data_IF_637052374101
#
_entry.id   IF_637052374101
#
_cell.length_a   1.000
_cell.length_b   1.000
_cell.length_c   1.000
_cell.angle_alpha   90.00
_cell.angle_beta   90.00
_cell.angle_gamma   90.00
#
_symmetry.space_group_name_H-M   'P 1'
#
loop_
_entity.id
_entity.type
_entity.pdbx_description
1 polymer ?
#
# COMPACT_ATOMS: atom_id res chain seq x y z
N UNK A 1 -3.29 2.02 -3.39
CA UNK A 1 -3.55 1.96 -4.81
C UNK A 1 -3.67 0.30 -4.55
N UNK A 2 -3.23 -0.14 -5.73
CA UNK A 2 -3.44 -1.38 -5.94
C UNK A 2 -2.20 -2.33 -5.66
N UNK A 3 -0.93 -1.49 -6.29
CA UNK A 3 0.46 -1.81 -5.34
C UNK A 3 0.62 -2.38 -3.91
N UNK A 4 -0.27 -1.01 -3.32
CA UNK A 4 0.35 -1.09 -1.78
C UNK A 4 -1.16 -2.54 -1.45
N UNK A 5 -1.79 -2.43 -2.56
CA UNK A 5 -2.84 -3.91 -2.02
C UNK A 5 -1.79 -5.01 -2.20
N UNK A 6 -1.28 -5.46 -3.10
CA UNK A 6 -0.49 -6.66 -3.26
C UNK A 6 0.49 -6.70 -1.92
N UNK A 7 0.73 -5.66 -1.51
CA UNK A 7 1.74 -6.01 -0.55
C UNK A 7 0.68 -6.52 1.13
N UNK A 8 -0.39 -6.22 1.02
CA UNK A 8 -1.60 -6.58 1.85
C UNK A 8 -1.72 -7.98 2.09
N UNK A 9 -1.78 -7.93 0.98
CA UNK A 9 -2.47 -9.49 -0.02
C UNK A 9 -1.17 -11.12 0.80
N UNK A 10 -0.30 -10.46 1.22
CA UNK A 10 1.06 -11.35 1.58
C UNK A 10 0.53 -11.58 2.69
N UNK A 11 -0.48 -11.20 3.91
CA UNK A 11 -0.91 -11.50 4.74
C UNK A 11 -2.01 -12.92 4.92
N UNK A 12 -1.61 -13.78 5.53
CA UNK A 12 -2.54 -15.19 5.19
C UNK A 12 -3.18 -15.39 6.02
N UNK A 13 -3.14 -15.13 7.30
CA UNK A 13 -3.93 -15.48 8.87
C UNK A 13 -5.27 -14.46 8.41
N UNK A 14 -5.92 -13.78 7.64
CA UNK A 14 -7.21 -13.27 7.50
C UNK A 14 -7.68 -13.26 6.20
N UNK A 15 -9.11 -13.02 6.02
CA UNK A 15 -10.26 -12.94 5.14
C UNK A 15 -9.45 -11.55 4.51
N UNK A 16 -9.54 -11.97 3.51
CA UNK A 16 -9.40 -10.62 2.69
C UNK A 16 -10.43 -10.56 0.76
N UNK A 17 -11.65 -9.53 0.48
CA UNK A 17 -12.30 -9.48 -0.33
C UNK A 17 -11.91 -8.23 -1.02
N UNK A 18 -12.20 -7.83 -2.74
CA UNK A 18 -11.38 -7.11 -3.20
C UNK A 18 -12.46 -7.73 -4.62
N UNK A 19 -12.52 -6.12 -4.77
CA UNK A 19 -13.36 -6.30 -6.08
C UNK A 19 -12.91 -6.52 -7.33
N UNK A 20 -13.16 -7.06 -8.47
CA UNK A 20 -12.59 -7.17 -10.33
C UNK A 20 -11.78 -5.50 -10.18
N UNK A 21 -10.20 -6.03 -10.32
CA UNK A 21 -9.72 -4.73 -11.00
C UNK A 21 -9.83 -4.22 -12.50
N UNK A 22 -9.95 -2.69 -12.33
CA UNK A 22 -10.52 -2.16 -13.21
C UNK A 22 -9.93 -0.86 -13.17
N UNK A 23 -9.35 0.11 -14.02
CA UNK A 23 -9.29 1.30 -14.05
C UNK A 23 -10.36 3.04 -13.62
N UNK A 24 -11.31 2.02 -13.37
CA UNK A 24 -12.54 3.21 -13.24
C UNK A 24 -12.89 4.32 -11.71
N UNK A 25 -11.71 3.57 -10.89
CA UNK A 25 -11.35 3.79 -9.70
C UNK A 25 -10.36 5.48 -9.40
N UNK A 26 -9.64 5.84 -10.61
CA UNK A 26 -8.46 6.73 -11.07
C UNK A 26 -7.75 5.61 -10.40
N UNK A 27 -6.32 6.90 -10.56
CA UNK A 27 -5.05 6.25 -10.19
C UNK A 27 -4.40 7.74 -8.92
N UNK A 28 -3.23 7.08 -8.57
CA UNK A 28 -2.19 7.98 -7.47
C UNK A 28 -1.01 8.00 -8.47
N UNK A 29 -0.73 9.42 -8.48
CA UNK A 29 0.27 9.98 -8.76
C UNK A 29 0.71 10.21 -7.83
N UNK A 30 2.36 9.63 -8.12
CA UNK A 30 3.50 10.30 -6.61
C UNK A 30 3.84 11.03 -7.01
N UNK A 31 3.75 12.69 -5.76
CA UNK A 31 4.92 13.67 -5.82
C UNK A 31 6.28 14.04 -6.50
N UNK A 32 7.21 12.82 -6.02
CA UNK A 32 8.32 12.51 -6.82
C UNK A 32 7.96 12.69 -8.65
N UNK A 33 6.75 12.42 -9.13
CA UNK A 33 6.46 12.24 -10.91
C UNK A 33 5.88 13.82 -10.94
N UNK A 34 5.34 14.34 -10.54
CA UNK A 34 5.26 15.87 -10.20
C UNK A 34 6.28 16.80 -10.19
N UNK A 35 6.87 16.45 -9.30
CA UNK A 35 8.17 17.06 -9.11
C UNK A 35 9.51 16.82 -9.82
N UNK A 36 9.40 15.86 -10.57
CA UNK A 36 10.35 15.23 -12.17
C UNK A 36 9.54 16.11 -13.54
N UNK A 37 8.57 16.99 -12.93
CA UNK A 37 7.79 17.13 -14.43
C UNK A 37 7.39 16.30 -15.43
N UNK A 38 7.08 15.12 -14.79
CA UNK A 38 6.65 14.00 -15.94
C UNK A 38 5.04 13.64 -16.05
N UNK A 39 4.21 14.10 -15.36
CA UNK A 39 2.21 14.25 -14.92
C UNK A 39 2.08 13.99 -16.47
N UNK A 40 2.39 14.60 -17.29
CA UNK A 40 1.62 14.63 -18.33
C UNK A 40 2.03 12.98 -18.89
N UNK A 41 3.55 12.52 -19.07
CA UNK A 41 4.01 11.13 -19.66
C UNK A 41 3.43 9.73 -18.79
N UNK A 42 2.62 10.59 -17.29
CA UNK A 42 2.56 9.42 -16.42
C UNK A 42 0.84 9.37 -16.68
N UNK A 43 0.34 10.40 -16.93
CA UNK A 43 -1.30 10.17 -17.19
C UNK A 43 -1.37 9.97 -18.76
N UNK A 44 -0.80 9.83 -19.31
CA UNK A 44 -0.81 9.18 -20.85
C UNK A 44 -0.46 7.76 -20.89
N UNK A 45 0.09 7.28 -19.38
CA UNK A 45 0.75 5.82 -19.39
C UNK A 45 -0.42 5.02 -18.88
N UNK A 46 -1.42 6.17 -17.90
CA UNK A 46 -2.50 5.26 -17.29
C UNK A 46 -3.53 5.29 -18.37
N UNK A 47 -3.90 6.57 -19.21
CA UNK A 47 -4.29 6.20 -20.35
C UNK A 47 -4.76 5.08 -21.32
N UNK A 48 -3.51 4.92 -21.83
CA UNK A 48 -3.24 3.67 -22.54
C UNK A 48 -3.36 2.32 -21.91
N UNK A 49 -3.47 2.53 -20.53
CA UNK A 49 -3.65 0.99 -19.54
C UNK A 49 -5.31 0.79 -19.38
N UNK A 50 -5.84 2.26 -19.48
CA UNK A 50 -7.37 2.19 -19.20
C UNK A 50 -7.67 1.57 -20.57
N UNK A 51 -7.34 2.41 -21.15
CA UNK A 51 -7.79 2.21 -23.13
C UNK A 51 -7.37 0.59 -23.91
N UNK A 52 -6.30 0.09 -22.90
CA UNK A 52 -5.82 -1.68 -23.61
C UNK A 52 -6.90 -2.19 -22.08
N UNK A 53 -7.42 -2.11 -21.22
CA UNK A 53 -8.47 -2.68 -20.14
C UNK A 53 -9.65 -2.24 -21.04
N UNK A 54 -10.30 -1.64 -21.44
CA UNK A 54 -11.64 -1.60 -21.82
C UNK A 54 -11.81 -2.55 -23.05
N UNK A 55 -10.18 -2.17 -24.16
CA UNK A 55 -10.34 -2.81 -25.38
C UNK A 55 -10.12 -4.80 -24.96
N UNK A 56 -9.85 -5.51 -23.89
CA UNK A 56 -9.79 -6.49 -23.78
C UNK A 56 -10.81 -6.59 -23.04
N UNK A 57 -12.26 -6.20 -22.01
CA UNK A 57 -13.03 -5.98 -21.56
C UNK A 57 -14.08 -6.58 -21.83
N UNK A 58 -14.39 -6.49 -23.07
CA UNK A 58 -15.72 -7.27 -23.87
C UNK A 58 -15.34 -8.80 -24.42
N UNK A 59 -14.18 -9.04 -25.04
CA UNK A 59 -13.76 -10.33 -25.40
C UNK A 59 -13.34 -11.39 -24.01
N UNK A 60 -12.56 -10.57 -23.02
CA UNK A 60 -11.77 -11.18 -22.52
C UNK A 60 -11.77 -10.92 -20.77
N UNK A 61 -12.94 -10.26 -20.48
CA UNK A 61 -13.52 -9.86 -19.14
C UNK A 61 -12.54 -10.33 -18.19
N UNK A 62 -12.09 -11.59 -17.53
CA UNK A 62 -10.93 -12.18 -16.33
C UNK A 62 -10.04 -11.65 -17.16
N UNK A 63 -9.50 -11.94 -18.04
CA UNK A 63 -7.64 -10.90 -18.14
C UNK A 63 -7.17 -9.42 -18.63
N UNK A 64 -8.85 -8.79 -18.55
CA UNK A 64 -8.97 -7.48 -18.91
C UNK A 64 -8.05 -6.84 -17.93
N UNK A 65 -8.10 -7.20 -16.14
CA UNK A 65 -7.31 -7.03 -15.45
C UNK A 65 -6.00 -7.12 -15.32
N UNK A 66 -5.44 -7.46 -15.77
CA UNK A 66 -3.57 -7.22 -16.34
C UNK A 66 -2.96 -6.57 -17.04
N UNK A 67 -4.37 -5.80 -17.63
CA UNK A 67 -3.97 -4.20 -18.79
C UNK A 67 -3.73 -3.60 -17.47
N UNK A 68 -4.23 -3.28 -16.12
CA UNK A 68 -4.49 -2.50 -15.07
C UNK A 68 -3.12 -2.03 -14.25
N UNK A 69 -2.39 -0.58 -14.67
CA UNK A 69 -1.44 -0.25 -13.77
C UNK A 69 -2.04 -0.57 -12.14
N UNK A 70 0.04 -0.79 -11.58
CA UNK A 70 -0.42 -0.71 -9.91
C UNK A 70 -0.87 0.64 -9.53
N UNK A 71 -0.75 1.89 -10.09
CA UNK A 71 -1.15 2.62 -9.58
C UNK A 71 -2.69 3.18 -9.40
N UNK A 72 -3.54 2.22 -10.37
CA UNK A 72 -4.90 2.20 -10.43
C UNK A 72 -5.17 1.53 -8.11
N UNK A 73 -6.54 2.45 -8.29
CA UNK A 73 -6.76 3.09 -6.92
C UNK A 73 -8.26 0.96 -6.55
N UNK A 74 -8.15 0.59 -6.25
CA UNK A 74 -8.77 -0.85 -5.62
C UNK A 74 -9.81 -0.49 -4.79
N UNK A 75 -10.73 -1.23 -4.37
CA UNK A 75 -12.00 -1.35 -3.16
C UNK A 75 -11.45 -2.70 -2.80
N UNK A 76 -11.40 -3.06 -1.48
CA UNK A 76 -11.20 -4.12 -0.55
C UNK A 76 -12.01 -4.17 0.91
N UNK A 77 -11.78 -5.41 0.87
CA UNK A 77 -12.44 -5.27 2.98
C UNK A 77 -11.24 -6.41 3.57
N UNK A 78 -10.82 -6.26 4.53
CA UNK A 78 -10.30 -6.92 5.16
C UNK A 78 -10.82 -7.56 6.75
N UNK A 79 -11.08 -8.62 6.88
CA UNK A 79 -11.11 -9.22 8.01
C UNK A 79 -9.99 -9.59 8.70
N UNK A 80 -10.23 -9.24 9.87
CA UNK A 80 -8.92 -9.69 10.99
C UNK A 80 -9.71 -10.01 12.41
N UNK A 81 -9.06 -10.81 13.40
CA UNK A 81 -8.56 -11.23 14.75
C UNK A 81 -7.62 -10.39 15.42
N UNK A 82 -7.73 -9.96 16.58
CA UNK A 82 -7.06 -9.33 17.22
C UNK A 82 -5.38 -9.56 17.20
N UNK A 83 -5.04 -10.83 16.88
CA UNK A 83 -3.80 -11.51 16.58
C UNK A 83 -3.02 -11.08 15.30
N UNK A 84 -4.21 -10.96 14.38
CA UNK A 84 -3.51 -11.01 12.80
C UNK A 84 -3.67 -9.05 13.15
N UNK A 85 -4.40 -8.69 13.73
CA UNK A 85 -4.06 -7.09 13.22
C UNK A 85 -2.71 -6.97 14.27
N UNK A 86 -2.40 -7.44 15.20
CA UNK A 86 -0.59 -6.97 15.56
C UNK A 86 0.09 -7.58 14.78
N UNK A 87 0.06 -8.37 13.98
CA UNK A 87 1.00 -8.85 13.45
C UNK A 87 0.94 -7.99 11.98
N UNK A 88 -0.45 -7.30 11.25
CA UNK A 88 -0.18 -6.90 9.86
C UNK A 88 0.16 -5.52 10.68
N UNK A 89 -0.39 -4.59 11.45
CA UNK A 89 -0.47 -3.34 12.12
C UNK A 89 1.34 -2.92 11.85
N UNK A 90 1.89 -3.68 13.15
CA UNK A 90 3.41 -4.01 13.48
C UNK A 90 4.22 -3.71 12.16
N UNK A 91 4.09 -4.49 11.49
CA UNK A 91 4.40 -4.95 10.07
C UNK A 91 4.63 -4.06 9.06
N UNK A 92 3.26 -3.67 8.74
CA UNK A 92 3.07 -2.64 7.57
C UNK A 92 3.08 -1.38 8.66
N UNK A 93 3.59 -0.82 9.47
CA UNK A 93 3.70 0.51 9.78
C UNK A 93 5.15 1.59 9.45
N UNK A 94 5.53 0.64 9.33
CA UNK A 94 7.05 0.74 9.87
C UNK A 94 7.44 1.63 8.34
N UNK A 95 8.76 2.49 8.46
CA UNK A 95 8.98 3.29 7.69
C UNK A 95 9.60 3.00 5.54
N UNK A 96 9.76 1.53 6.54
CA UNK A 96 10.28 0.82 5.09
C UNK A 96 9.05 0.46 4.19
N UNK A 97 7.94 0.50 4.88
CA UNK A 97 6.39 0.41 4.12
C UNK A 97 5.93 1.45 2.79
N UNK A 98 4.94 1.09 1.97
CA UNK A 98 4.60 1.93 1.33
C UNK A 98 3.98 2.91 2.24
N UNK A 99 3.70 3.97 2.08
CA UNK A 99 2.84 5.01 2.48
C UNK A 99 1.46 4.95 2.94
N UNK A 100 1.10 4.86 1.44
CA UNK A 100 -0.51 3.77 1.57
C UNK A 100 -0.90 2.92 2.45
N UNK A 101 -0.49 1.50 2.61
CA UNK A 101 -0.51 0.87 3.79
C UNK A 101 -0.09 1.71 5.11
N UNK A 102 0.42 2.24 4.82
CA UNK A 102 0.86 2.70 6.35
C UNK A 102 0.34 3.60 6.92
N UNK A 103 -0.07 4.32 6.36
CA UNK A 103 -1.78 5.16 6.88
C UNK A 103 -2.23 4.60 7.25
N UNK A 104 -3.13 3.36 6.40
CA UNK A 104 -3.87 2.41 6.67
C UNK A 104 -3.64 2.08 7.93
N UNK A 105 -2.35 1.24 8.06
CA UNK A 105 -2.20 0.52 9.09
C UNK A 105 -2.17 1.52 10.93
N UNK A 106 -1.96 2.25 10.78
CA UNK A 106 -1.74 3.70 11.66
C UNK A 106 -3.46 4.18 12.00
N UNK A 107 -4.06 4.43 11.13
CA UNK A 107 -5.59 4.14 11.05
C UNK A 107 -6.18 3.09 11.61
N UNK A 108 -5.76 2.03 10.95
CA UNK A 108 -6.30 1.14 11.53
C UNK A 108 -6.18 0.82 13.23
N UNK A 109 -5.20 0.76 13.79
CA UNK A 109 -4.57 1.10 15.21
C UNK A 109 -5.46 1.97 16.21
N UNK A 110 -5.35 3.21 15.33
CA UNK A 110 -6.10 4.17 16.11
C UNK A 110 -7.62 4.03 16.31
N UNK A 111 -8.44 3.80 15.04
CA UNK A 111 -9.77 2.67 14.87
C UNK A 111 -9.53 1.62 16.15
N UNK A 112 -8.99 0.70 16.68
CA UNK A 112 -9.53 -0.56 17.52
C UNK A 112 -9.09 0.24 19.02
N UNK A 113 -8.29 1.11 18.97
CA UNK A 113 -8.08 1.70 20.15
C UNK A 113 -9.34 2.82 20.67
N UNK A 114 -10.03 3.59 20.12
CA UNK A 114 -11.02 4.84 19.97
C UNK A 114 -12.09 4.73 19.64
N UNK A 115 -12.49 3.31 18.34
CA UNK A 115 -13.64 4.10 18.11
C UNK A 115 -14.23 2.10 18.40
N UNK A 116 -13.69 1.17 18.25
CA UNK A 116 -13.93 -0.18 18.70
C UNK A 116 -13.74 0.06 20.51
N UNK A 117 -12.68 0.64 21.00
CA UNK A 117 -12.73 0.68 22.18
C UNK A 117 -11.79 -0.35 23.40
N UNK A 118 -10.97 -1.25 22.10
CA UNK A 118 -10.49 -2.06 22.24
C UNK A 118 -8.91 -1.68 23.18
N UNK A 119 -9.02 -1.08 24.04
CA UNK A 119 -7.80 0.15 24.48
C UNK A 119 -6.31 -0.85 24.99
N UNK A 120 -6.50 -2.13 25.28
CA UNK A 120 -5.47 -2.94 26.03
C UNK A 120 -5.15 -3.67 25.12
N UNK A 121 -6.05 -4.23 23.84
CA UNK A 121 -5.69 -5.00 22.62
C UNK A 121 -4.50 -3.83 21.63
N UNK A 122 -4.91 -2.17 21.78
CA UNK A 122 -3.88 -1.41 21.13
C UNK A 122 -2.76 -1.15 21.76
N UNK A 123 -2.75 -1.21 23.12
CA UNK A 123 -1.57 -0.92 23.89
C UNK A 123 -0.59 -2.36 23.90
N UNK A 124 -0.79 -2.98 23.92
CA UNK A 124 -0.40 -4.60 23.27
C UNK A 124 0.65 -4.38 21.92
N UNK A 125 -0.09 -3.90 21.38
CA UNK A 125 0.37 -3.42 19.90
C UNK A 125 1.90 -2.74 20.14
N UNK A 126 2.91 -2.85 20.67
CA UNK A 126 4.00 -2.10 21.23
C UNK A 126 5.02 -1.46 19.68
N UNK A 127 4.85 -2.49 18.64
CA UNK A 127 5.87 -1.69 17.84
C UNK A 127 5.09 -1.03 16.74
N UNK A 128 3.66 -0.75 16.76
CA UNK A 128 2.77 0.03 15.69
C UNK A 128 3.68 1.41 15.83
N UNK A 129 4.61 1.58 14.80
CA UNK A 129 5.21 3.13 13.95
C UNK A 129 3.90 4.49 13.76
N UNK A 130 3.90 5.29 14.42
CA UNK A 130 2.92 6.51 13.80
C UNK A 130 3.86 7.74 13.29
N UNK A 131 5.02 7.63 12.99
CA UNK A 131 6.28 8.40 12.39
C UNK A 131 5.42 9.26 11.31
N UNK A 132 5.89 9.90 10.62
CA UNK A 132 5.10 10.91 9.12
C UNK A 132 6.07 10.75 8.47
N UNK A 133 7.36 10.13 9.08
CA UNK A 133 8.96 10.16 7.85
C UNK A 133 8.61 9.09 6.76
N UNK A 134 8.07 9.83 5.64
CA UNK A 134 8.14 9.31 4.28
C UNK A 134 8.44 9.17 3.33
N UNK A 135 9.41 10.34 3.39
CA UNK A 135 10.57 10.93 2.41
C UNK A 135 10.98 9.90 1.19
N UNK A 136 11.78 8.79 1.90
CA UNK A 136 12.02 7.68 0.80
C UNK A 136 12.77 6.36 1.75
N UNK A 137 11.15 5.40 1.49
CA UNK A 137 11.00 4.33 2.14
C UNK A 137 12.43 3.50 2.36
N UNK A 138 13.47 3.68 1.92
CA UNK A 138 14.89 2.67 2.07
C UNK A 138 16.06 4.02 2.30
N UNK A 139 15.89 4.75 2.06
CA UNK A 139 17.47 5.87 1.92
C UNK A 139 18.30 5.48 3.15
N UNK A 140 17.22 5.24 4.26
CA UNK A 140 18.09 5.46 5.21
C UNK A 140 18.76 4.35 5.65
N UNK A 141 17.98 3.39 5.04
CA UNK A 141 18.54 1.78 5.59
C UNK A 141 19.36 1.59 4.45
N UNK A 142 19.18 1.80 3.41
CA UNK A 142 20.36 1.92 2.45
C UNK A 142 22.08 3.00 3.11
N UNK A 143 21.78 3.98 3.47
CA UNK A 143 22.50 5.01 4.50
C UNK A 143 23.03 3.91 5.55
N UNK A 144 22.24 3.17 6.93
CA UNK A 144 22.96 2.50 7.54
C UNK A 144 23.71 0.90 7.23
N UNK A 145 23.44 0.69 5.90
CA UNK A 145 24.17 -0.18 5.69
C UNK A 145 25.27 -0.09 4.78
N UNK A 146 25.15 1.15 4.41
CA UNK A 146 27.03 2.05 4.18
C UNK A 146 27.53 2.54 5.08
N UNK A 147 27.04 2.87 5.97
CA UNK A 147 27.83 3.40 7.44
C UNK A 147 28.32 1.94 7.93
N UNK A 148 27.74 1.11 8.18
CA UNK A 148 28.34 -0.41 8.57
C UNK A 148 29.23 -1.23 7.38
N UNK A 149 29.35 -1.19 6.08
CA UNK A 149 30.14 -1.40 5.46
C UNK A 149 31.31 -0.63 5.57
N UNK A 150 31.34 0.73 5.31
CA UNK A 150 32.99 1.90 5.95
C UNK A 150 33.03 1.38 6.79
N UNK A 151 32.77 0.77 8.05
CA UNK A 151 33.47 0.34 9.42
C UNK A 151 34.16 -0.46 9.55
N UNK A 152 33.99 -1.51 8.94
CA UNK A 152 34.38 -3.01 8.35
C UNK A 152 35.79 -3.21 7.30
N UNK A 153 36.01 -1.73 6.80
CA UNK A 153 37.16 -1.68 5.82
C UNK A 153 38.00 -0.31 6.70
#
# INVERSE_FOLDING_TARGET
>A
DYGAFRDLQRHRLLTVEWQPLTPRHGYVRPAAVDEAGLGATFDAAMERSADLHDTLAEDFPRQAGYAVSLAYRLRFAMQLNARSAMHVLELRSVPQGHPGYRAVAQQMHRLIAEQAGHRAIAEMMSFVDHSDEAELERLEAERRADERRRALT
#
